data_IF_869652628805
#
_entry.id   IF_869652628805
#
_cell.length_a   1.000
_cell.length_b   1.000
_cell.length_c   1.000
_cell.angle_alpha   90.00
_cell.angle_beta   90.00
_cell.angle_gamma   90.00
#
_symmetry.space_group_name_H-M   'P 1'
#
loop_
_entity.id
_entity.type
_entity.pdbx_description
1 polymer ?
#
# COMPACT_ATOMS: atom_id res chain seq x y z
N UNK A 1 -4.79 1.48 -27.95
CA UNK A 1 -5.09 0.01 -27.39
C UNK A 1 -5.04 -0.16 -25.86
N UNK A 2 -3.18 0.34 -25.77
CA UNK A 2 -2.85 -0.06 -24.49
C UNK A 2 -3.64 1.08 -23.41
N UNK A 3 -4.25 1.69 -23.91
CA UNK A 3 -4.78 2.57 -22.57
C UNK A 3 -6.07 1.35 -22.44
N UNK A 4 -7.15 0.92 -22.78
CA UNK A 4 -8.18 0.21 -23.11
C UNK A 4 -7.69 -0.84 -21.90
N UNK A 5 -6.30 -1.73 -22.13
CA UNK A 5 -5.92 -2.94 -21.30
C UNK A 5 -5.43 -2.06 -20.07
N UNK A 6 -5.08 -0.53 -19.62
CA UNK A 6 -4.49 -0.20 -18.94
C UNK A 6 -5.75 -0.12 -17.77
N UNK A 7 -7.09 0.73 -18.35
CA UNK A 7 -8.07 0.96 -17.77
C UNK A 7 -9.07 -0.61 -17.27
N UNK A 8 -8.87 -1.26 -18.08
CA UNK A 8 -9.09 -2.95 -17.86
C UNK A 8 -8.12 -3.46 -16.08
N UNK A 9 -6.77 -3.09 -16.66
CA UNK A 9 -6.12 -3.40 -15.40
C UNK A 9 -6.75 -2.69 -14.20
N UNK A 10 -6.87 -1.34 -14.19
CA UNK A 10 -7.81 -0.84 -13.21
C UNK A 10 -8.89 -1.54 -12.21
N UNK A 11 -9.87 -2.03 -13.24
CA UNK A 11 -11.09 -2.79 -12.52
C UNK A 11 -10.28 -3.57 -11.92
N UNK A 12 -9.30 -4.89 -12.65
CA UNK A 12 -8.29 -5.43 -11.88
C UNK A 12 -8.20 -5.38 -10.46
N UNK A 13 -7.44 -4.28 -10.36
CA UNK A 13 -6.83 -3.65 -9.35
C UNK A 13 -7.79 -3.38 -8.27
N UNK A 14 -9.15 -2.82 -8.62
CA UNK A 14 -10.84 -2.69 -7.89
C UNK A 14 -10.98 -3.68 -7.47
N UNK A 15 -11.18 -4.79 -7.99
CA UNK A 15 -11.61 -6.19 -7.85
C UNK A 15 -11.00 -6.69 -6.45
N UNK A 16 -9.62 -6.99 -6.84
CA UNK A 16 -8.38 -7.22 -5.83
C UNK A 16 -8.41 -6.73 -4.71
N UNK A 17 -8.56 -5.01 -4.50
CA UNK A 17 -8.64 -4.36 -3.31
C UNK A 17 -9.66 -4.82 -2.16
N UNK A 18 -11.05 -5.59 -2.74
CA UNK A 18 -12.23 -6.38 -2.33
C UNK A 18 -11.99 -7.44 -1.77
N UNK A 19 -11.47 -8.29 -2.53
CA UNK A 19 -10.87 -9.55 -2.29
C UNK A 19 -9.73 -9.69 -1.81
N UNK A 20 -8.79 -9.22 -1.68
CA UNK A 20 -7.60 -9.68 -0.69
C UNK A 20 -7.25 -7.94 0.04
N UNK A 21 -8.00 -6.81 -0.02
CA UNK A 21 -7.96 -5.91 1.08
C UNK A 21 -7.40 -5.12 0.31
N UNK A 22 -6.55 -4.23 1.29
CA UNK A 22 -5.55 -3.25 1.07
C UNK A 22 -4.03 -3.93 0.25
N UNK A 23 -4.43 -5.25 0.21
CA UNK A 23 -3.24 -5.98 -0.85
C UNK A 23 -3.24 -5.74 -2.16
N UNK A 24 -4.65 -5.88 -2.56
CA UNK A 24 -4.90 -5.10 -4.02
C UNK A 24 -4.30 -4.22 -4.74
N UNK A 25 -4.22 -3.66 -4.31
CA UNK A 25 -3.60 -2.39 -4.57
C UNK A 25 -2.00 -2.29 -4.87
N UNK A 26 -1.55 -3.00 -4.67
CA UNK A 26 -0.12 -3.37 -4.92
C UNK A 26 0.05 -3.19 -6.58
N UNK A 27 -0.79 -3.87 -7.34
CA UNK A 27 -0.82 -3.69 -8.67
C UNK A 27 -1.00 -2.31 -9.23
N UNK A 28 -1.29 -1.30 -8.57
CA UNK A 28 -1.41 -0.19 -9.06
C UNK A 28 -0.58 0.33 -9.77
N UNK A 29 0.75 0.38 -9.00
CA UNK A 29 2.05 1.04 -9.98
C UNK A 29 2.50 0.30 -10.64
N UNK A 30 2.36 -1.33 -10.78
CA UNK A 30 2.74 -2.23 -12.24
C UNK A 30 1.85 -1.91 -13.22
N UNK A 31 0.43 -1.32 -12.93
CA UNK A 31 -0.68 -1.17 -14.57
C UNK A 31 0.27 -0.07 -14.91
N UNK A 32 0.14 1.69 -13.84
CA UNK A 32 1.09 2.53 -14.34
C UNK A 32 1.81 2.78 -15.21
N UNK A 33 2.90 1.99 -14.69
CA UNK A 33 4.16 1.77 -15.25
C UNK A 33 4.37 1.36 -16.53
N UNK A 34 3.71 -0.36 -16.62
CA UNK A 34 3.59 -0.98 -18.04
C UNK A 34 2.34 -0.94 -18.68
N UNK A 35 1.36 -0.38 -18.43
CA UNK A 35 0.14 -0.32 -19.40
C UNK A 35 0.28 1.22 -19.78
N UNK A 36 0.29 1.98 -18.72
CA UNK A 36 0.41 3.80 -18.86
C UNK A 36 1.49 4.30 -19.29
N UNK A 37 2.63 3.22 -19.44
CA UNK A 37 4.06 3.86 -19.64
C UNK A 37 4.78 4.96 -19.05
N UNK A 38 3.98 5.23 -17.46
CA UNK A 38 4.27 6.22 -16.84
C UNK A 38 5.89 5.61 -16.09
N UNK A 39 6.76 6.82 -15.85
CA UNK A 39 8.05 6.61 -14.92
C UNK A 39 7.81 6.13 -13.87
N UNK A 40 8.49 4.70 -13.11
CA UNK A 40 8.18 4.80 -11.76
C UNK A 40 7.98 5.70 -10.73
N UNK A 41 8.96 6.48 -10.77
CA UNK A 41 8.88 7.96 -9.96
C UNK A 41 7.62 8.87 -9.73
N UNK A 42 6.92 8.79 -10.42
CA UNK A 42 5.46 9.37 -11.23
C UNK A 42 4.18 8.62 -10.15
N UNK A 43 4.08 7.35 -11.05
CA UNK A 43 3.35 6.51 -10.64
C UNK A 43 3.40 5.82 -9.61
N UNK A 44 4.59 5.62 -8.29
CA UNK A 44 4.10 5.89 -7.20
C UNK A 44 3.52 6.54 -6.85
N UNK A 45 3.55 8.23 -7.18
CA UNK A 45 2.82 9.60 -6.38
C UNK A 45 1.46 9.35 -6.43
N UNK A 46 0.83 8.60 -7.68
CA UNK A 46 -0.15 8.69 -8.62
C UNK A 46 -0.97 7.71 -7.60
N UNK A 47 -0.55 6.36 -8.00
CA UNK A 47 -0.50 5.36 -6.89
C UNK A 47 -1.34 6.01 -5.29
N UNK A 48 -0.21 6.55 -4.96
CA UNK A 48 -0.50 6.97 -3.26
C UNK A 48 -2.10 7.91 -3.15
N UNK A 49 -2.36 8.70 -4.15
CA UNK A 49 -3.67 9.05 -4.56
C UNK A 49 -4.93 7.93 -5.03
N UNK A 50 -4.81 6.95 -5.64
CA UNK A 50 -5.65 6.41 -6.13
C UNK A 50 -5.74 5.31 -4.90
N UNK A 51 -5.02 4.75 -4.00
CA UNK A 51 -4.85 3.89 -3.24
C UNK A 51 -5.44 4.74 -2.02
N UNK A 52 -5.60 5.99 -1.51
CA UNK A 52 -5.84 6.64 -1.02
C UNK A 52 -7.37 6.77 -0.42
N UNK A 53 -7.99 7.24 -1.91
CA UNK A 53 -9.07 7.27 -2.51
C UNK A 53 -10.14 6.01 -2.52
N UNK A 54 -9.73 4.67 -3.14
CA UNK A 54 -10.14 3.26 -3.14
C UNK A 54 -9.89 2.33 -1.80
N UNK A 55 -8.93 2.60 -0.88
CA UNK A 55 -8.94 2.72 0.63
C UNK A 55 -10.14 3.20 1.38
N UNK A 56 -10.28 4.09 1.79
CA UNK A 56 -11.56 5.58 1.55
C UNK A 56 -12.64 3.97 1.78
N UNK A 57 -13.06 3.84 0.41
CA UNK A 57 -14.29 3.56 0.27
C UNK A 57 -14.45 1.94 0.71
N UNK A 58 -13.51 1.31 0.55
CA UNK A 58 -13.40 0.18 0.80
C UNK A 58 -13.31 -0.33 1.93
N UNK A 59 -12.40 0.64 2.97
CA UNK A 59 -13.15 0.57 4.63
C UNK A 59 -14.36 0.63 4.93
N UNK A 60 -15.14 1.64 4.56
CA UNK A 60 -16.23 2.32 4.89
C UNK A 60 -17.16 1.11 5.07
N UNK A 61 -17.18 -0.39 4.22
CA UNK A 61 -17.79 -1.37 4.41
C UNK A 61 -17.29 -2.08 5.69
N UNK A 62 -15.51 -2.13 5.66
CA UNK A 62 -15.47 -3.06 7.25
C UNK A 62 -15.92 -2.12 8.46
N UNK A 63 -15.95 -1.26 8.41
CA UNK A 63 -16.49 -0.22 9.48
C UNK A 63 -17.61 -0.44 10.08
N UNK A 64 -18.21 -0.73 8.77
CA UNK A 64 -20.35 -0.62 9.07
C UNK A 64 -20.25 -2.12 9.84
N UNK A 65 -19.73 -3.23 9.37
CA UNK A 65 -19.29 -4.20 9.74
C UNK A 65 -18.56 -4.43 11.35
N UNK A 66 -18.28 -3.76 12.08
CA UNK A 66 -16.99 -3.50 12.80
C UNK A 66 -16.12 -4.45 13.19
N UNK A 67 -15.26 -4.19 11.98
CA UNK A 67 -14.38 -5.42 11.29
C UNK A 67 -12.71 -4.64 11.40
N UNK A 68 -12.82 -3.41 12.37
CA UNK A 68 -11.81 -2.39 12.46
C UNK A 68 -11.46 -2.60 13.84
N UNK A 69 -10.20 -2.57 14.05
CA UNK A 69 -9.48 -2.42 15.39
C UNK A 69 -8.95 -1.18 15.32
N UNK A 70 -9.52 -0.07 15.64
CA UNK A 70 -9.04 1.33 16.10
C UNK A 70 -7.68 1.53 16.84
N UNK A 71 -7.86 0.86 17.55
CA UNK A 71 -6.66 0.94 18.78
C UNK A 71 -5.25 0.31 17.65
N UNK A 72 -5.03 -0.79 17.23
CA UNK A 72 -4.39 -1.16 16.75
C UNK A 72 -3.97 0.15 15.66
N UNK A 73 -4.95 0.38 14.24
CA UNK A 73 -5.18 1.33 13.50
C UNK A 73 -4.36 2.32 13.97
N UNK A 74 -4.11 3.17 15.14
CA UNK A 74 -4.12 4.02 15.55
C UNK A 74 -2.23 4.06 15.98
N UNK A 75 -1.92 2.91 16.49
CA UNK A 75 -0.32 2.21 17.41
C UNK A 75 0.39 2.31 16.37
N UNK A 76 -0.18 1.21 14.67
CA UNK A 76 0.73 1.64 13.31
C UNK A 76 0.32 2.28 12.45
N UNK A 77 -0.60 3.17 12.37
CA UNK A 77 -0.81 4.06 11.37
C UNK A 77 -0.23 5.54 11.46
N UNK A 78 -0.26 5.84 12.69
CA UNK A 78 0.55 7.07 13.43
C UNK A 78 2.44 7.16 12.76
N UNK A 79 3.03 5.96 13.38
CA UNK A 79 4.41 5.76 12.80
C UNK A 79 4.11 5.69 11.19
N UNK A 80 3.70 4.80 10.81
CA UNK A 80 3.26 4.35 9.36
C UNK A 80 3.60 5.83 8.26
N UNK A 81 2.28 6.81 9.01
CA UNK A 81 2.17 8.19 8.18
C UNK A 81 3.12 9.02 8.02
N UNK A 82 3.31 9.15 9.36
CA UNK A 82 4.81 9.48 9.31
C UNK A 82 5.88 9.29 8.92
N UNK A 83 6.11 7.79 8.24
CA UNK A 83 7.09 7.45 7.67
C UNK A 83 6.79 7.76 5.97
N UNK A 84 5.13 7.38 5.70
CA UNK A 84 5.33 7.53 4.20
C UNK A 84 5.72 9.21 3.92
N UNK A 85 5.09 9.93 4.64
CA UNK A 85 5.05 11.48 4.75
C UNK A 85 6.61 12.10 4.42
N UNK A 86 7.42 11.73 5.20
CA UNK A 86 9.36 11.92 5.39
C UNK A 86 10.10 11.23 4.26
N UNK A 87 9.03 10.16 4.19
CA UNK A 87 10.14 9.02 3.08
C UNK A 87 9.37 10.01 1.32
N UNK A 88 8.24 10.66 1.49
CA UNK A 88 8.02 11.27 0.14
C UNK A 88 8.62 12.27 0.13
N UNK A 89 8.72 13.33 1.39
CA UNK A 89 8.84 14.56 0.98
C UNK A 89 10.16 14.75 0.95
N UNK A 90 11.07 14.09 1.19
CA UNK A 90 12.86 14.02 1.69
C UNK A 90 13.71 13.33 1.41
N UNK A 91 13.14 12.04 1.66
CA UNK A 91 13.70 10.43 1.39
C UNK A 91 14.23 10.37 -0.47
N UNK A 92 12.98 10.06 -1.16
CA UNK A 92 12.50 10.10 -2.38
C UNK A 92 13.32 10.88 -3.14
N UNK A 93 13.39 12.08 -2.74
CA UNK A 93 13.78 13.54 -3.53
C UNK A 93 15.25 13.41 -3.73
N UNK A 94 15.80 12.93 -2.39
CA UNK A 94 17.27 12.57 -1.86
C UNK A 94 18.19 11.81 -2.89
N UNK A 95 17.23 10.30 -3.12
CA UNK A 95 17.65 9.49 -3.96
C UNK A 95 18.35 10.05 -5.35
N UNK A 96 19.75 9.82 -5.44
CA UNK A 96 20.39 10.44 -6.87
C UNK A 96 19.38 10.02 -8.08
N UNK A 97 19.23 10.22 -9.16
CA UNK A 97 18.95 9.52 -10.31
C UNK A 97 19.64 8.75 -10.67
N UNK A 98 21.06 8.94 -10.92
CA UNK A 98 21.94 7.65 -10.97
C UNK A 98 22.64 7.09 -9.89
N UNK A 99 22.62 5.82 -9.26
CA UNK A 99 23.20 4.77 -8.47
C UNK A 99 24.34 4.28 -8.90
N UNK A 100 25.59 4.24 -8.39
CA UNK A 100 26.84 3.28 -9.01
C UNK A 100 26.69 2.07 -8.30
N UNK A 101 26.67 1.10 -8.49
CA UNK A 101 26.22 -0.15 -7.57
C UNK A 101 27.51 -0.92 -7.52
N UNK A 102 28.52 -1.43 -8.38
CA UNK A 102 29.69 -2.19 -8.31
C UNK A 102 30.07 -1.91 -9.85
N UNK A 103 31.24 -0.80 -9.40
CA UNK A 103 32.19 -0.16 -10.65
C UNK A 103 31.45 0.36 -11.54
N UNK A 104 31.07 -0.02 -12.86
CA UNK A 104 30.66 0.39 -13.71
C UNK A 104 28.72 0.40 -14.25
N UNK A 105 28.28 -0.62 -13.18
CA UNK A 105 26.90 -0.45 -13.21
C UNK A 105 25.69 0.59 -12.29
N UNK A 106 25.51 1.24 -13.51
CA UNK A 106 24.77 2.71 -13.21
C UNK A 106 22.77 1.61 -13.48
N UNK A 107 22.24 2.14 -12.02
CA UNK A 107 20.87 1.85 -12.10
C UNK A 107 20.15 3.00 -11.81
N UNK A 108 19.83 3.37 -12.63
CA UNK A 108 18.25 4.37 -12.65
C UNK A 108 17.76 4.53 -11.35
N UNK A 109 17.12 5.28 -10.90
CA UNK A 109 15.94 5.65 -9.88
C UNK A 109 15.28 4.85 -10.03
N UNK A 110 14.53 4.56 -11.30
CA UNK A 110 13.35 4.38 -12.03
C UNK A 110 13.48 2.45 -11.33
N UNK A 111 14.55 1.82 -12.02
CA UNK A 111 14.79 0.96 -11.76
C UNK A 111 15.35 0.10 -10.35
N UNK A 112 15.76 1.06 -9.95
CA UNK A 112 15.73 0.54 -7.80
C UNK A 112 14.53 0.50 -7.56
N UNK A 113 13.70 1.85 -8.15
CA UNK A 113 12.35 1.59 -7.30
C UNK A 113 11.48 0.19 -7.28
N UNK A 114 11.52 -0.14 -8.97
CA UNK A 114 11.08 -1.17 -9.66
C UNK A 114 11.27 -2.20 -8.95
N UNK A 115 12.79 -2.64 -8.40
CA UNK A 115 13.30 -3.45 -7.81
C UNK A 115 13.21 -3.93 -6.63
N UNK A 116 12.92 -3.14 -5.82
CA UNK A 116 12.06 -2.14 -4.67
C UNK A 116 11.13 -2.80 -3.95
N UNK A 117 10.29 -2.38 -5.60
CA UNK A 117 8.70 -3.12 -5.40
C UNK A 117 8.33 -4.43 -5.69
N UNK A 118 9.21 -5.32 -6.81
CA UNK A 118 9.56 -6.70 -6.85
C UNK A 118 9.79 -7.52 -6.13
N UNK A 119 10.82 -7.09 -5.00
CA UNK A 119 11.34 -7.43 -3.58
C UNK A 119 9.86 -7.34 -2.93
N UNK A 120 9.23 -6.20 -2.56
CA UNK A 120 7.92 -6.44 -1.92
C UNK A 120 7.07 -7.19 -2.04
N UNK A 121 6.93 -7.39 -3.54
CA UNK A 121 5.54 -8.04 -3.97
C UNK A 121 5.73 -9.29 -3.30
N UNK A 122 7.08 -10.45 -3.53
CA UNK A 122 7.55 -11.45 -3.33
C UNK A 122 7.73 -11.68 -1.68
N UNK A 123 7.96 -10.73 -1.18
CA UNK A 123 8.23 -10.90 0.08
C UNK A 123 6.72 -11.35 1.17
N UNK A 124 5.72 -10.06 0.20
CA UNK A 124 4.79 -10.34 0.55
C UNK A 124 3.67 -11.32 0.18
N UNK A 125 3.60 -11.80 -1.39
CA UNK A 125 3.39 -13.47 -1.64
C UNK A 125 3.87 -14.24 -0.28
N UNK A 126 4.96 -14.32 0.01
CA UNK A 126 5.30 -15.55 0.77
C UNK A 126 4.82 -15.17 2.04
N UNK A 127 5.08 -13.84 2.97
CA UNK A 127 4.39 -14.21 3.72
C UNK A 127 2.95 -13.88 4.27
N UNK A 128 1.74 -13.67 2.87
CA UNK A 128 0.63 -14.12 3.38
C UNK A 128 0.30 -15.68 2.82
N UNK A 129 1.30 -16.86 2.84
CA UNK A 129 0.80 -18.06 2.97
C UNK A 129 1.39 -18.58 4.21
N UNK A 130 2.34 -17.84 4.60
CA UNK A 130 2.28 -18.04 6.29
C UNK A 130 1.55 -17.57 7.17
N UNK A 131 0.46 -16.73 6.93
CA UNK A 131 -0.98 -15.85 7.47
C UNK A 131 -1.53 -17.50 7.74
N UNK A 132 -1.94 -18.11 6.41
CA UNK A 132 -2.66 -19.26 6.43
C UNK A 132 -2.57 -20.74 7.85
N UNK A 133 -1.22 -20.44 7.83
CA UNK A 133 -0.50 -21.79 8.82
C UNK A 133 -0.86 -21.66 10.55
N UNK A 134 -1.12 -20.12 10.72
CA UNK A 134 -1.32 -19.90 11.99
C UNK A 134 -2.60 -19.98 12.54
N UNK A 135 -3.52 -19.86 11.73
CA UNK A 135 -4.92 -20.02 11.98
C UNK A 135 -5.76 -21.03 12.54
N UNK A 136 -5.10 -22.42 13.14
CA UNK A 136 -5.25 -23.18 13.91
C UNK A 136 -5.07 -23.01 15.13
N UNK A 137 -4.78 -22.03 15.72
CA UNK A 137 -4.45 -21.39 17.40
C UNK A 137 -5.64 -20.73 18.04
N UNK A 138 -6.50 -20.94 18.77
CA UNK A 138 -7.03 -20.19 19.90
C UNK A 138 -6.66 -18.57 20.10
N UNK A 139 -6.56 -17.22 19.91
CA UNK A 139 -6.51 -16.34 20.58
C UNK A 139 -5.96 -16.32 21.40
N UNK A 140 -5.04 -16.35 21.91
CA UNK A 140 -4.72 -16.07 23.54
C UNK A 140 -3.93 -14.57 23.14
N UNK A 141 -4.86 -13.51 23.85
CA UNK A 141 -4.46 -12.12 23.83
C UNK A 141 -3.86 -11.93 24.96
N UNK A 142 -1.97 -12.38 24.75
CA UNK A 142 -1.24 -11.94 26.02
C UNK A 142 -0.48 -10.56 26.04
N UNK A 143 -1.37 -9.62 25.53
CA UNK A 143 -0.90 -8.12 25.56
C UNK A 143 0.42 -7.98 26.60
N UNK A 144 1.35 -8.13 26.70
CA UNK A 144 2.32 -7.70 27.26
C UNK A 144 2.53 -6.39 26.63
N UNK A 145 2.07 -5.54 27.58
CA UNK A 145 1.50 -3.97 26.80
C UNK A 145 3.16 -3.14 26.11
N UNK A 146 3.93 -3.27 26.70
CA UNK A 146 4.92 -2.61 25.75
C UNK A 146 6.03 -2.83 25.10
N UNK A 147 5.94 -4.52 25.08
CA UNK A 147 7.08 -5.28 24.17
C UNK A 147 6.05 -5.06 22.52
N UNK A 148 5.11 -5.58 22.74
CA UNK A 148 4.30 -5.46 21.15
C UNK A 148 3.70 -4.25 21.11
N UNK A 149 3.46 -3.42 21.47
CA UNK A 149 3.38 -1.75 21.13
C UNK A 149 4.79 -1.06 20.20
N UNK A 150 6.16 -1.43 21.20
CA UNK A 150 7.55 -1.09 20.67
C UNK A 150 7.55 -2.18 19.08
N UNK A 151 7.04 -3.58 18.71
CA UNK A 151 7.14 -4.14 17.82
C UNK A 151 6.17 -3.36 16.48
N UNK A 152 4.76 -3.00 17.22
CA UNK A 152 4.08 -2.33 16.15
C UNK A 152 4.57 -0.97 15.52
N UNK A 153 5.16 -0.24 16.39
CA UNK A 153 5.89 0.90 16.08
C UNK A 153 6.75 1.10 15.05
N UNK A 154 7.70 0.18 15.29
CA UNK A 154 8.96 -0.12 14.52
C UNK A 154 8.62 -0.97 13.18
N UNK A 155 7.58 -1.63 13.02
CA UNK A 155 7.02 -1.89 11.72
C UNK A 155 6.25 -0.90 11.18
N UNK A 156 5.13 -0.36 11.92
CA UNK A 156 4.56 1.21 11.46
C UNK A 156 5.90 1.63 10.44
N UNK A 157 6.77 2.27 10.67
CA UNK A 157 8.00 2.98 10.23
C UNK A 157 8.60 2.19 9.24
N UNK A 158 8.95 1.20 9.46
CA UNK A 158 9.80 0.12 8.42
C UNK A 158 8.53 0.34 6.80
N UNK A 159 7.67 -0.27 7.30
CA UNK A 159 6.79 -0.42 6.16
C UNK A 159 5.84 0.75 5.78
N UNK A 160 6.26 2.29 6.49
CA UNK A 160 5.75 3.18 6.07
C UNK A 160 6.99 4.04 5.10
N UNK A 161 8.18 3.78 5.78
CA UNK A 161 9.58 4.03 4.61
C UNK A 161 9.38 3.34 3.27
N UNK A 162 9.14 1.88 3.46
CA UNK A 162 8.95 0.58 2.44
C UNK A 162 7.71 1.21 0.93
N UNK A 163 6.80 1.52 1.99
CA UNK A 163 5.34 1.59 0.83
C UNK A 163 5.11 3.38 0.28
N UNK A 164 6.28 4.44 1.09
CA UNK A 164 6.49 5.52 0.81
C UNK A 164 7.38 5.79 -0.14
N UNK A 165 8.51 4.94 -0.27
CA UNK A 165 9.26 4.79 -1.43
C UNK A 165 8.34 4.28 -3.15
N UNK A 166 7.50 3.31 -2.76
CA UNK A 166 6.97 2.38 -3.62
C UNK A 166 5.57 2.56 -4.27
N UNK A 167 4.81 3.87 -3.05
CA UNK A 167 4.01 4.55 -3.14
C UNK A 167 2.27 3.60 -3.74
N UNK A 168 2.69 2.41 -2.96
CA UNK A 168 0.95 1.59 -3.24
C UNK A 168 0.64 1.45 -1.89
N UNK A 169 0.64 2.50 -1.24
CA UNK A 169 -0.56 2.38 0.38
C UNK A 169 -0.20 1.27 0.59
N UNK A 170 0.70 0.25 1.01
CA UNK A 170 1.56 -0.30 1.68
C UNK A 170 0.70 -1.99 2.33
N UNK A 171 -0.31 -1.50 1.96
CA UNK A 171 -1.50 -2.52 3.08
C UNK A 171 -1.96 -3.96 2.67
N UNK A 172 -1.35 -4.45 1.54
CA UNK A 172 -0.48 -5.74 1.20
C UNK A 172 0.29 -6.54 2.32
N UNK A 173 1.54 -5.78 2.92
CA UNK A 173 2.08 -6.14 4.01
C UNK A 173 1.54 -5.83 5.30
N UNK A 174 0.98 -4.67 5.43
CA UNK A 174 -0.09 -5.01 6.72
C UNK A 174 -0.53 -5.95 7.24
N UNK A 175 -1.57 -6.26 6.44
CA UNK A 175 -2.17 -7.37 6.93
C UNK A 175 -1.53 -8.72 7.54
N UNK A 176 -0.18 -9.08 6.46
CA UNK A 176 0.27 -10.31 7.18
C UNK A 176 1.24 -9.75 8.61
N UNK A 177 1.42 -8.81 8.38
CA UNK A 177 1.96 -8.17 10.15
C UNK A 177 0.97 -8.14 10.51
N UNK A 178 -0.38 -7.52 10.62
CA UNK A 178 -1.27 -7.34 11.69
C UNK A 178 -1.63 -8.85 12.23
N UNK A 179 -1.56 -9.85 11.46
CA UNK A 179 -2.25 -10.81 11.30
C UNK A 179 -1.45 -12.05 12.47
N UNK A 180 0.13 -12.31 11.75
CA UNK A 180 1.35 -12.69 12.50
C UNK A 180 1.43 -12.37 14.13
N UNK A 181 1.51 -10.79 14.20
CA UNK A 181 1.95 -9.98 15.50
C UNK A 181 0.81 -9.32 16.57
N UNK A 182 0.20 -9.30 15.97
CA UNK A 182 -1.28 -8.69 16.76
C UNK A 182 -2.23 -9.97 16.86
N UNK A 183 -2.02 -10.89 16.22
CA UNK A 183 -2.98 -12.27 16.14
C UNK A 183 -4.54 -11.72 15.35
N UNK A 184 -4.64 -10.78 15.19
CA UNK A 184 -6.24 -10.14 14.29
C UNK A 184 -6.69 -10.99 13.48
N UNK A 185 -7.90 -11.36 13.70
CA UNK A 185 -8.65 -12.08 12.82
C UNK A 185 -8.54 -11.73 11.13
N UNK A 186 -8.00 -12.37 10.39
CA UNK A 186 -8.13 -12.07 8.89
C UNK A 186 -8.98 -11.10 8.40
N UNK A 187 -10.24 -11.00 8.34
CA UNK A 187 -11.17 -9.82 7.96
C UNK A 187 -11.03 -8.64 9.01
N UNK A 188 -10.69 -8.92 10.28
CA UNK A 188 -10.53 -7.27 10.99
C UNK A 188 -9.13 -7.02 10.60
N UNK A 189 -8.03 -7.50 10.46
CA UNK A 189 -6.96 -7.51 9.37
C UNK A 189 -6.71 -6.59 8.49
N UNK A 190 -7.70 -6.83 7.74
CA UNK A 190 -7.86 -6.36 6.25
C UNK A 190 -8.64 -4.49 6.44
N UNK A 191 -9.30 -5.05 7.68
CA UNK A 191 -10.06 -3.54 7.76
C UNK A 191 -9.41 -2.29 8.61
N UNK A 192 -8.44 -3.49 8.98
CA UNK A 192 -7.80 -2.35 10.05
C UNK A 192 -6.39 -1.85 8.97
N UNK A 193 -6.11 -2.42 8.09
CA UNK A 193 -4.90 -2.27 6.96
C UNK A 193 -5.66 -1.26 6.02
N UNK A 194 -6.94 -1.41 5.59
CA UNK A 194 -7.74 -0.71 4.63
C UNK A 194 -7.59 1.30 5.06
N UNK A 195 -7.75 0.80 6.58
CA UNK A 195 -7.96 1.97 7.42
C UNK A 195 -6.08 2.69 7.26
N UNK A 196 -5.63 1.63 7.64
CA UNK A 196 -4.37 2.58 7.69
C UNK A 196 -3.65 2.83 6.42
N UNK A 197 -4.14 2.23 5.51
CA UNK A 197 -3.97 2.22 3.97
C UNK A 197 -4.32 3.52 3.25
N UNK A 198 -5.81 4.22 3.90
CA UNK A 198 -6.07 5.14 3.16
C UNK A 198 -5.58 6.20 3.91
N UNK A 199 -5.42 5.93 4.84
CA UNK A 199 -4.85 7.50 6.29
C UNK A 199 -3.45 7.87 5.76
N UNK A 200 -2.48 7.13 5.39
CA UNK A 200 -1.12 7.21 5.27
C UNK A 200 -0.55 7.40 3.74
N UNK A 201 -1.10 6.96 2.64
CA UNK A 201 -1.76 7.10 1.17
C UNK A 201 -2.25 8.93 1.17
N UNK A 202 -3.25 9.47 1.81
CA UNK A 202 -3.71 10.65 2.07
C UNK A 202 -2.68 11.50 2.36
N UNK A 203 -2.10 11.48 3.16
CA UNK A 203 -0.94 12.19 3.65
C UNK A 203 0.46 12.11 3.09
N UNK A 204 0.54 11.37 2.31
CA UNK A 204 1.73 10.57 1.15
C UNK A 204 1.40 11.20 0.16
N UNK A 205 0.75 11.47 -0.51
CA UNK A 205 0.21 11.96 -1.46
C UNK A 205 0.51 13.65 -1.35
N UNK A 206 -0.07 14.30 -0.13
CA UNK A 206 0.49 15.84 0.48
C UNK A 206 2.20 15.67 0.54
N UNK A 207 2.97 15.08 0.68
CA UNK A 207 4.18 14.75 0.87
C UNK A 207 5.01 14.81 -1.15
N UNK A 208 4.21 14.26 -1.72
CA UNK A 208 4.49 14.54 -2.78
C UNK A 208 3.59 15.57 -4.49
N UNK A 209 2.52 16.26 -3.49
CA UNK A 209 2.04 17.51 -4.51
C UNK A 209 2.66 18.50 -4.40
N UNK A 210 3.46 18.45 -3.18
CA UNK A 210 4.45 19.86 -2.71
C UNK A 210 5.96 19.58 -3.82
N UNK A 211 6.16 18.69 -4.36
CA UNK A 211 7.61 18.78 -5.18
C UNK A 211 6.95 18.48 -6.56
N UNK A 212 6.24 17.49 -7.10
CA UNK A 212 5.62 17.40 -8.25
C UNK A 212 5.07 18.37 -8.47
N UNK A 213 5.12 19.41 -9.43
CA UNK A 213 3.73 20.37 -9.85
C UNK A 213 3.27 19.44 -11.31
N UNK A 214 3.54 18.83 -11.55
CA UNK A 214 3.18 18.33 -13.33
C UNK A 214 2.23 17.40 -12.86
N UNK A 215 1.08 16.94 -12.17
CA UNK A 215 0.27 15.66 -11.84
C UNK A 215 -0.89 15.91 -12.89
N UNK A 216 -1.08 14.95 -13.72
CA UNK A 216 -1.96 14.06 -14.11
C UNK A 216 -2.66 13.71 -13.43
N UNK A 217 -3.68 14.21 -13.05
CA UNK A 217 -5.13 14.09 -12.23
C UNK A 217 -5.99 14.03 -13.26
N UNK A 218 -6.01 14.10 -14.34
CA UNK A 218 -7.41 13.37 -15.37
C UNK A 218 -7.25 11.85 -15.72
N UNK A 219 -5.72 11.65 -15.45
CA UNK A 219 -5.63 10.07 -15.69
C UNK A 219 -5.62 9.49 -13.97
N UNK A 220 -5.28 9.91 -13.43
CA UNK A 220 -5.47 9.53 -11.29
C UNK A 220 -7.17 9.23 -11.51
N UNK A 221 -7.57 10.47 -12.11
CA UNK A 221 -9.51 9.91 -11.97
C UNK A 221 -9.87 9.37 -12.55
N UNK A 222 -10.04 8.93 -13.83
CA UNK A 222 -10.07 8.15 -14.86
C UNK A 222 -9.69 6.69 -14.33
N UNK A 223 -8.52 6.38 -14.16
CA UNK A 223 -7.69 4.97 -13.11
C UNK A 223 -8.45 4.82 -12.17
N UNK A 224 -9.25 5.66 -11.33
CA UNK A 224 -9.98 5.80 -10.01
C UNK A 224 -11.16 5.54 -10.26
N UNK A 225 -11.33 5.88 -10.82
CA UNK A 225 -12.77 5.92 -11.39
C UNK A 225 -13.33 4.24 -11.61
N UNK A 226 -12.44 3.53 -12.56
CA UNK A 226 -12.41 2.47 -13.49
C UNK A 226 -12.02 1.23 -12.29
N UNK A 227 -11.35 1.68 -10.97
CA UNK A 227 -10.83 0.84 -9.98
C UNK A 227 -12.09 1.09 -8.83
N UNK A 228 -13.29 1.70 -8.83
CA UNK A 228 -13.99 1.77 -8.55
C UNK A 228 -15.25 1.09 -8.56
N UNK A 229 -15.56 0.90 -10.13
CA UNK A 229 -16.31 0.17 -10.69
C UNK A 229 -15.89 -1.95 -10.23
N UNK A 230 -14.17 -1.97 -10.73
CA UNK A 230 -13.85 -3.06 -9.89
C UNK A 230 -14.58 -3.40 -8.83
N UNK A 231 -14.36 -2.38 -7.82
CA UNK A 231 -14.54 -2.02 -6.09
C UNK A 231 -16.02 -2.49 -6.14
N UNK A 232 -16.77 -2.15 -6.53
CA UNK A 232 -18.21 -2.03 -6.74
C UNK A 232 -18.73 -3.33 -7.29
N UNK A 233 -18.33 -4.11 -8.45
CA UNK A 233 -18.37 -5.71 -8.61
C UNK A 233 -17.92 -6.34 -7.50
N UNK A 234 -17.09 -5.94 -6.87
CA UNK A 234 -16.41 -6.99 -6.08
C UNK A 234 -16.99 -7.52 -4.78
N UNK A 235 -17.23 -6.13 -4.59
CA UNK A 235 -18.17 -6.27 -3.11
C UNK A 235 -19.90 -7.22 -3.31
N UNK A 236 -20.50 -7.49 -4.63
CA UNK A 236 -21.05 -8.22 -5.15
C UNK A 236 -21.00 -9.80 -5.14
N UNK A 237 -20.05 -10.20 -5.15
CA UNK A 237 -19.00 -11.34 -5.10
C UNK A 237 -18.98 -11.96 -4.02
#
# INVERSE_FOLDING_TARGET
MYEILGYAGAIVVGLLVVLVGAGGSILTVPVLVYLFHISPVIATGYALLIVGITSIISTLSYIRRKMVNYRIAIIFGIPSVAAVYLTRRYMLPAIPDEMSIFGDLVMSKDAFLMLLMGALLFVSATSMVMVKRKYDAEPELNLNTFYYTRMILIEGLIIGVLTGLVGTGGGFMIIPALVILCNLPIKTAIGTALLIASAKSGIGFLGEISINADIDYELIFKFTGFALVGIAIGTYL
#
